data_IF_809110530058
#
_entry.id   IF_809110530058
#
_cell.length_a   1.000
_cell.length_b   1.000
_cell.length_c   1.000
_cell.angle_alpha   90.00
_cell.angle_beta   90.00
_cell.angle_gamma   90.00
#
_symmetry.space_group_name_H-M   'P 1'
#
loop_
_entity.id
_entity.type
_entity.pdbx_description
1 polymer ?
#
# COMPACT_ATOMS: atom_id res chain seq x y z
N UNK A 1 -3.78 15.91 1.60
CA UNK A 1 -2.33 16.71 0.93
C UNK A 1 -1.98 15.64 0.25
N UNK A 2 -0.97 15.54 -0.50
CA UNK A 2 -0.41 14.78 -1.58
C UNK A 2 0.95 14.90 -1.67
N UNK A 3 1.81 13.85 -1.42
CA UNK A 3 3.42 14.20 -0.81
C UNK A 3 4.04 13.36 -1.74
N UNK A 4 5.48 13.59 -2.19
CA UNK A 4 6.63 12.92 -2.86
C UNK A 4 7.87 12.32 -1.86
N UNK A 5 7.74 11.32 -2.15
CA UNK A 5 10.03 10.86 -2.41
C UNK A 5 10.75 11.27 -3.00
N UNK A 6 11.00 11.94 -2.51
CA UNK A 6 12.75 12.95 -2.99
C UNK A 6 13.62 12.31 -3.24
N UNK A 7 13.97 11.76 -2.30
CA UNK A 7 14.97 10.29 -2.04
C UNK A 7 15.37 9.51 -2.96
N UNK A 8 16.20 9.05 -2.96
CA UNK A 8 17.30 8.14 -3.52
C UNK A 8 16.79 6.22 -2.63
N UNK A 9 16.21 7.13 -1.56
CA UNK A 9 16.15 5.66 -0.88
C UNK A 9 13.71 5.51 -0.45
N UNK A 10 13.30 4.16 -0.55
CA UNK A 10 12.24 3.85 0.32
C UNK A 10 12.48 4.36 1.80
N UNK A 11 11.50 5.41 1.92
CA UNK A 11 10.96 6.07 3.33
C UNK A 11 10.26 5.31 3.82
N UNK A 12 10.21 5.57 4.79
CA UNK A 12 9.31 5.14 6.13
C UNK A 12 8.71 6.29 6.45
N UNK A 13 7.28 7.09 6.48
CA UNK A 13 6.73 7.83 7.11
C UNK A 13 5.87 7.83 8.29
N UNK A 14 6.11 8.05 9.65
CA UNK A 14 5.54 8.20 10.88
C UNK A 14 4.27 9.06 10.52
N UNK A 15 3.22 8.45 11.11
CA UNK A 15 1.64 9.28 10.74
C UNK A 15 0.91 9.10 12.18
N UNK A 16 0.20 10.03 12.76
CA UNK A 16 -0.37 9.96 14.10
C UNK A 16 -1.01 9.07 14.32
N UNK A 17 -1.11 8.05 15.30
CA UNK A 17 -1.73 7.20 15.10
C UNK A 17 -0.86 5.83 15.46
N UNK A 18 0.31 5.90 15.68
CA UNK A 18 1.18 4.67 15.59
C UNK A 18 1.49 4.24 13.95
N UNK A 19 0.82 4.96 13.18
CA UNK A 19 0.58 4.19 11.67
C UNK A 19 2.22 4.70 10.87
N UNK A 20 2.37 3.98 10.02
CA UNK A 20 3.62 4.07 9.03
C UNK A 20 2.59 4.15 7.60
N UNK A 21 3.24 5.22 6.71
CA UNK A 21 3.36 5.10 5.34
C UNK A 21 4.49 4.90 4.81
N UNK A 22 4.64 4.10 3.86
CA UNK A 22 5.59 3.24 3.11
C UNK A 22 5.84 4.05 1.68
N UNK A 23 6.62 5.07 1.61
CA UNK A 23 6.85 5.58 0.56
C UNK A 23 7.91 4.86 -0.37
N UNK A 24 7.43 4.14 -1.69
CA UNK A 24 9.04 3.94 -2.64
C UNK A 24 9.91 4.86 -3.26
N UNK A 25 10.63 4.68 -3.83
CA UNK A 25 11.10 5.80 -4.86
C UNK A 25 10.69 6.43 -5.26
N UNK A 26 10.82 7.86 -5.53
CA UNK A 26 9.78 8.74 -6.58
C UNK A 26 8.65 8.55 -6.27
N UNK A 27 8.00 8.12 -5.40
CA UNK A 27 6.52 7.57 -5.54
C UNK A 27 5.43 8.46 -4.40
N UNK A 28 4.42 8.71 -5.05
CA UNK A 28 3.63 9.99 -4.55
C UNK A 28 2.51 9.45 -3.78
N UNK A 29 2.18 10.00 -2.49
CA UNK A 29 1.08 9.32 -1.89
C UNK A 29 0.16 10.37 -1.38
N UNK A 30 -1.07 10.01 -1.13
CA UNK A 30 -2.16 10.92 -0.11
C UNK A 30 -1.89 10.63 1.55
N UNK A 31 -2.30 11.93 2.14
CA UNK A 31 -1.79 11.94 3.64
C UNK A 31 -3.08 13.09 4.00
N UNK A 32 -3.56 12.92 5.03
CA UNK A 32 -4.59 13.73 5.52
C UNK A 32 -3.95 14.69 6.32
N UNK A 33 -5.00 15.95 6.50
CA UNK A 33 -4.21 17.24 6.84
C UNK A 33 -3.71 17.10 8.39
N UNK A 34 -4.22 15.97 9.27
CA UNK A 34 -3.75 15.62 10.70
C UNK A 34 -2.62 14.77 10.45
N UNK A 35 -1.65 14.44 9.50
CA UNK A 35 -0.48 13.74 9.21
C UNK A 35 0.94 15.15 8.69
N UNK A 36 0.06 16.10 8.15
CA UNK A 36 0.95 17.34 7.82
C UNK A 36 1.44 17.92 9.09
N UNK A 37 0.17 18.34 9.97
CA UNK A 37 1.01 18.70 11.50
C UNK A 37 1.77 18.09 12.35
N UNK A 38 1.63 16.29 11.88
CA UNK A 38 2.58 15.99 12.91
C UNK A 38 4.28 15.84 12.73
N UNK A 39 4.82 16.57 14.40
CA UNK A 39 6.03 17.08 14.29
C UNK A 39 6.86 15.99 13.95
N UNK A 40 7.09 14.60 13.90
CA UNK A 40 8.02 13.61 12.95
C UNK A 40 7.57 14.01 11.38
N UNK A 41 6.35 14.17 11.10
CA UNK A 41 6.61 14.76 9.13
C UNK A 41 7.27 16.02 8.93
N UNK A 42 6.77 16.99 10.22
CA UNK A 42 7.99 18.17 9.82
C UNK A 42 8.58 17.97 9.45
N UNK A 43 9.69 17.40 10.09
CA UNK A 43 10.97 16.99 10.22
C UNK A 43 11.52 16.35 8.95
N UNK A 44 10.72 15.55 8.16
CA UNK A 44 11.05 14.88 6.97
C UNK A 44 10.66 15.73 5.66
N UNK A 45 10.02 16.48 6.32
CA UNK A 45 9.79 18.01 5.50
C UNK A 45 10.94 18.55 5.17
N UNK A 46 11.23 19.23 6.08
CA UNK A 46 12.69 20.34 6.90
C UNK A 46 13.70 19.65 6.48
N UNK A 47 13.56 18.15 6.39
CA UNK A 47 15.35 17.53 5.80
C UNK A 47 15.09 17.19 4.00
N UNK A 48 14.15 17.58 3.78
CA UNK A 48 13.90 17.66 2.37
C UNK A 48 13.98 16.61 1.68
N UNK A 49 13.53 15.02 2.51
CA UNK A 49 13.39 13.64 2.25
C UNK A 49 11.88 13.87 1.57
N UNK A 50 11.59 14.17 2.00
CA UNK A 50 9.51 14.76 1.66
C UNK A 50 9.06 16.15 1.26
N UNK A 51 8.84 16.01 -0.22
CA UNK A 51 8.27 17.27 -0.79
C UNK A 51 6.33 16.98 -0.87
N UNK A 52 5.82 18.34 -0.39
CA UNK A 52 4.30 18.27 -0.18
C UNK A 52 3.89 19.17 -1.61
N UNK A 53 3.17 18.22 -2.10
CA UNK A 53 2.50 18.52 -3.46
C UNK A 53 1.20 18.88 -3.26
N UNK A 54 1.03 20.36 -3.64
CA UNK A 54 -0.34 20.89 -2.79
C UNK A 54 -1.49 20.05 -3.89
N UNK A 55 -2.55 20.76 -3.74
CA UNK A 55 -3.86 19.60 -4.11
C UNK A 55 -4.18 19.89 -5.52
N UNK A 56 -3.49 19.85 -6.43
CA UNK A 56 -3.43 19.57 -7.73
C UNK A 56 -3.40 17.82 -7.83
N UNK A 57 -4.33 17.57 -8.24
CA UNK A 57 -4.59 16.14 -9.47
C UNK A 57 -3.42 15.56 -9.39
N UNK A 58 -2.69 15.10 -8.59
CA UNK A 58 -1.90 13.61 -9.23
C UNK A 58 -2.66 12.53 -10.25
N UNK A 59 -2.73 12.84 -11.45
CA UNK A 59 -2.48 11.09 -12.06
C UNK A 59 -1.08 11.01 -12.52
N UNK A 60 -1.09 10.00 -11.50
CA UNK A 60 0.05 8.84 -11.86
C UNK A 60 -0.25 7.37 -11.83
N UNK A 61 -0.24 6.90 -12.63
CA UNK A 61 -1.26 5.35 -12.58
C UNK A 61 0.18 4.26 -12.52
N UNK A 62 0.34 3.37 -11.77
CA UNK A 62 0.99 2.22 -12.45
C UNK A 62 1.56 1.72 -11.72
N UNK A 63 2.00 0.38 -10.71
CA UNK A 63 1.92 -0.51 -10.55
C UNK A 63 1.33 -1.91 -10.29
N UNK A 64 0.37 -2.66 -11.50
CA UNK A 64 0.05 -3.44 -11.31
C UNK A 64 0.94 -4.71 -11.11
N UNK A 65 1.44 -5.12 -9.96
CA UNK A 65 1.50 -6.71 -9.77
C UNK A 65 0.69 -7.93 -10.25
N UNK A 66 0.47 -7.54 -12.08
CA UNK A 66 -0.39 -8.88 -12.13
C UNK A 66 0.97 -10.03 -12.39
N UNK A 67 0.80 -10.52 -10.95
CA UNK A 67 0.89 -12.17 -11.15
C UNK A 67 -0.09 -12.44 -11.26
N UNK A 68 -0.03 -12.70 -12.79
CA UNK A 68 -0.94 -13.71 -13.71
C UNK A 68 -0.80 -15.25 -13.03
N UNK A 69 -1.03 -15.83 -12.01
CA UNK A 69 -1.20 -17.12 -11.63
C UNK A 69 -2.37 -17.63 -12.11
N UNK A 70 -3.10 -18.10 -13.14
CA UNK A 70 -4.12 -18.10 -13.23
C UNK A 70 -4.02 -19.93 -12.65
N UNK A 71 -4.98 -20.54 -12.02
CA UNK A 71 -6.01 -21.62 -11.53
C UNK A 71 -6.48 -21.59 -10.53
N UNK A 72 -7.93 -21.02 -10.16
CA UNK A 72 -9.28 -21.69 -10.35
C UNK A 72 -9.20 -22.39 -8.96
N UNK A 73 -10.53 -21.96 -8.23
CA UNK A 73 -11.25 -23.04 -7.60
C UNK A 73 -10.97 -23.51 -6.35
N UNK A 74 -11.92 -22.91 -5.04
CA UNK A 74 -12.42 -23.49 -4.08
C UNK A 74 -11.73 -24.52 -3.90
N UNK A 75 -11.43 -24.44 -2.05
CA UNK A 75 -12.24 -24.96 -1.13
C UNK A 75 -11.68 -24.48 0.22
N UNK A 76 -12.38 -23.96 0.88
CA UNK A 76 -13.43 -24.41 1.56
C UNK A 76 -13.53 -25.63 2.68
N UNK A 77 -13.64 -24.62 3.66
CA UNK A 77 -13.24 -25.57 5.20
C UNK A 77 -14.72 -26.58 5.11
N UNK A 78 -14.38 -27.47 5.45
CA UNK A 78 -15.40 -28.88 6.19
C UNK A 78 -14.68 -30.02 6.66
N UNK A 79 -14.45 -30.73 7.49
CA UNK A 79 -15.58 -31.65 8.17
C UNK A 79 -15.80 -32.58 7.90
N UNK A 80 -16.04 -33.39 8.32
CA UNK A 80 -15.79 -34.91 8.71
C UNK A 80 -17.13 -35.46 7.81
N UNK A 81 -16.92 -36.92 7.75
CA UNK A 81 -17.81 -37.93 7.30
C UNK A 81 -18.44 -38.16 5.90
N UNK A 82 -18.54 -39.54 5.82
CA UNK A 82 -19.00 -40.47 4.45
C UNK A 82 -18.29 -39.96 3.35
N UNK A 83 -17.77 -41.24 2.74
CA UNK A 83 -18.78 -42.77 1.95
C UNK A 83 -19.58 -41.93 0.77
N UNK A 84 -18.89 -42.72 -0.25
CA UNK A 84 -20.01 -43.66 -1.36
C UNK A 84 -19.09 -42.99 -2.48
N UNK A 85 -18.46 -43.89 -3.72
CA UNK A 85 -19.00 -45.43 -4.25
C UNK A 85 -19.25 -44.91 -5.80
N UNK A 86 -19.20 -45.60 -6.47
CA UNK A 86 -19.73 -46.17 -8.51
C UNK A 86 -18.72 -45.06 -9.51
N UNK A 87 -18.20 -45.90 -9.87
CA UNK A 87 -18.07 -46.87 -10.61
C UNK A 87 -17.69 -47.06 -12.21
N UNK A 88 -16.96 -47.81 -12.84
CA UNK A 88 -16.30 -48.16 -14.04
C UNK A 88 -17.30 -48.04 -15.09
N UNK A 89 -16.99 -47.05 -16.24
CA UNK A 89 -16.85 -47.40 -17.62
C UNK A 89 -15.81 -46.50 -18.65
#
# INVERSE_FOLDING_TARGET
MEIKNTSKKPLKVPLPGGKNLFLGLAVTAKISDKAAEYSPFKEMVDSGAIEVLGSGRSKTGGSSSSISGATSSNTGTSGGASMRKSGDR
#
